data_IF_705961124305
#
_entry.id   IF_705961124305
#
_cell.length_a   1.000
_cell.length_b   1.000
_cell.length_c   1.000
_cell.angle_alpha   90.00
_cell.angle_beta   90.00
_cell.angle_gamma   90.00
#
_symmetry.space_group_name_H-M   'P 1'
#
loop_
_entity.id
_entity.type
_entity.pdbx_description
1 polymer ?
#
# COMPACT_ATOMS: atom_id res chain seq x y z
N UNK A 1 27.02 -8.74 -39.62
CA UNK A 1 26.82 -9.22 -38.12
C UNK A 1 28.22 -7.71 -37.50
N UNK A 2 27.10 -7.05 -36.85
CA UNK A 2 27.84 -5.69 -36.27
C UNK A 2 28.00 -6.59 -34.99
N UNK A 3 28.93 -6.71 -34.26
CA UNK A 3 29.38 -7.18 -33.44
C UNK A 3 29.62 -5.61 -32.32
N UNK A 4 28.31 -5.48 -31.55
CA UNK A 4 27.99 -4.80 -30.26
C UNK A 4 29.74 -4.40 -29.71
N UNK A 5 30.73 -3.54 -29.69
CA UNK A 5 31.41 -3.40 -28.85
C UNK A 5 31.08 -3.08 -27.10
N UNK A 6 31.27 -3.74 -26.54
CA UNK A 6 30.99 -3.66 -24.63
C UNK A 6 32.28 -2.65 -24.91
N UNK A 7 32.21 -1.63 -23.99
CA UNK A 7 32.77 -1.19 -23.69
C UNK A 7 33.89 -1.74 -22.24
N UNK A 8 35.52 -2.02 -22.13
CA UNK A 8 36.26 -2.66 -21.98
C UNK A 8 36.00 -1.79 -20.52
N UNK A 9 35.78 0.09 -20.40
CA UNK A 9 35.88 0.29 -19.28
C UNK A 9 34.86 1.23 -18.89
N UNK A 10 34.36 1.46 -17.75
CA UNK A 10 33.00 1.84 -17.17
C UNK A 10 33.05 3.52 -17.49
N UNK A 11 32.18 3.60 -18.57
CA UNK A 11 32.07 5.13 -19.49
C UNK A 11 31.54 6.38 -18.09
N UNK A 12 31.17 5.60 -16.86
CA UNK A 12 30.52 6.73 -16.20
C UNK A 12 32.22 6.57 -14.31
N UNK A 13 33.07 6.27 -15.11
CA UNK A 13 34.61 6.16 -14.30
C UNK A 13 34.98 7.91 -13.92
N UNK A 14 34.60 8.10 -12.86
CA UNK A 14 35.15 9.78 -12.49
C UNK A 14 34.29 10.81 -12.58
N UNK A 15 33.05 9.75 -13.16
CA UNK A 15 31.66 11.20 -12.92
C UNK A 15 31.11 10.71 -10.97
N UNK A 16 31.92 11.58 -10.16
CA UNK A 16 30.92 12.34 -8.44
C UNK A 16 29.65 12.38 -9.08
N UNK A 17 28.73 11.53 -9.02
CA UNK A 17 27.79 11.59 -8.45
C UNK A 17 27.44 12.29 -6.88
N UNK A 18 27.63 13.93 -7.26
CA UNK A 18 26.95 14.70 -6.01
C UNK A 18 26.05 13.98 -4.98
N UNK A 19 26.06 13.32 -3.93
CA UNK A 19 24.91 12.79 -3.46
C UNK A 19 23.98 13.81 -3.22
N UNK A 20 22.47 13.42 -3.34
CA UNK A 20 22.06 14.38 -3.27
C UNK A 20 21.89 15.01 -2.04
N UNK A 21 21.72 16.36 -2.40
CA UNK A 21 21.57 17.47 -1.09
C UNK A 21 20.25 16.94 -0.35
N UNK A 22 20.32 16.28 0.78
CA UNK A 22 19.64 15.88 2.09
C UNK A 22 18.51 16.79 2.12
N UNK A 23 18.41 17.80 1.85
CA UNK A 23 16.95 18.51 1.91
C UNK A 23 16.07 17.67 1.01
N UNK A 24 15.92 16.55 0.66
CA UNK A 24 14.14 16.45 -0.06
C UNK A 24 13.77 16.91 0.90
N UNK A 25 12.58 17.72 -0.25
CA UNK A 25 11.29 18.46 0.23
C UNK A 25 10.04 17.02 0.91
N UNK A 26 10.57 16.53 1.87
CA UNK A 26 9.37 15.28 2.03
C UNK A 26 8.42 15.36 2.50
N UNK A 27 8.03 16.76 2.02
CA UNK A 27 6.33 17.61 2.30
C UNK A 27 6.36 17.29 3.55
N UNK A 28 5.52 18.43 4.08
CA UNK A 28 4.73 18.62 5.37
C UNK A 28 3.97 17.22 6.15
N UNK A 29 3.83 16.53 7.33
CA UNK A 29 3.23 16.02 7.71
C UNK A 29 1.59 16.66 7.54
N UNK A 30 0.54 16.05 7.37
CA UNK A 30 -1.28 16.36 7.24
C UNK A 30 -1.29 16.52 9.02
N UNK A 31 -1.85 17.19 8.93
CA UNK A 31 -2.30 18.60 10.31
C UNK A 31 -3.53 17.59 10.61
N UNK A 32 -3.81 17.50 11.90
CA UNK A 32 -5.33 16.83 12.20
C UNK A 32 -6.32 17.09 11.74
N UNK A 33 -6.22 19.14 11.39
CA UNK A 33 -7.59 19.36 10.64
C UNK A 33 -7.48 18.99 9.14
N UNK A 34 -6.47 19.02 8.30
CA UNK A 34 -6.40 18.33 6.91
C UNK A 34 -7.16 16.83 7.01
N UNK A 35 -6.79 15.89 7.71
CA UNK A 35 -7.35 14.55 7.71
C UNK A 35 -8.61 14.49 8.35
N UNK A 36 -8.88 15.79 9.49
CA UNK A 36 -10.34 15.24 9.82
C UNK A 36 -11.08 15.87 8.39
N UNK A 37 -10.66 16.82 7.55
CA UNK A 37 -11.42 17.14 6.25
C UNK A 37 -11.49 16.41 5.21
N UNK A 38 -10.24 15.61 5.14
CA UNK A 38 -9.69 14.43 3.98
C UNK A 38 -10.91 13.03 4.05
N UNK A 39 -11.08 12.95 5.80
CA UNK A 39 -11.80 11.40 5.95
C UNK A 39 -13.23 12.16 6.78
N UNK A 40 -14.03 13.50 6.14
CA UNK A 40 -14.98 14.12 6.46
C UNK A 40 -16.19 13.32 6.53
N UNK A 41 -16.85 12.78 7.49
CA UNK A 41 -18.07 11.63 7.53
C UNK A 41 -19.28 11.71 6.41
N UNK A 42 -19.38 12.34 5.70
CA UNK A 42 -20.50 12.84 4.84
C UNK A 42 -19.80 12.66 3.13
N UNK A 43 -18.58 13.67 2.81
CA UNK A 43 -17.62 13.87 1.40
C UNK A 43 -16.99 12.69 0.99
N UNK A 44 -16.51 12.07 2.53
CA UNK A 44 -15.13 10.68 2.30
C UNK A 44 -16.45 9.54 1.87
N UNK A 45 -17.81 9.29 2.68
CA UNK A 45 -18.40 7.73 1.86
C UNK A 45 -19.03 8.29 0.55
N UNK A 46 -18.91 9.28 0.34
CA UNK A 46 -19.83 9.65 -0.89
C UNK A 46 -18.98 9.48 -1.83
N UNK A 47 -17.97 10.24 -1.87
CA UNK A 47 -16.63 9.41 -2.94
C UNK A 47 -16.44 8.29 -3.12
N UNK A 48 -16.46 7.55 -2.08
CA UNK A 48 -15.69 6.12 -2.01
C UNK A 48 -16.85 5.39 -2.15
N UNK A 49 -17.91 5.51 -2.30
CA UNK A 49 -19.04 4.70 -2.79
C UNK A 49 -18.89 3.82 -3.66
N UNK A 50 -18.10 4.60 -5.12
CA UNK A 50 -18.14 4.33 -6.16
C UNK A 50 -17.29 3.00 -5.97
N UNK A 51 -16.20 2.61 -5.80
CA UNK A 51 -15.53 1.64 -5.70
C UNK A 51 -14.59 0.87 -4.91
N UNK A 52 -15.34 -0.04 -4.78
CA UNK A 52 -14.74 -0.41 -3.40
C UNK A 52 -12.60 -0.35 -2.89
N UNK A 53 -12.47 -0.05 -3.67
CA UNK A 53 -10.61 0.29 -3.41
C UNK A 53 -10.71 1.83 -2.98
N UNK A 54 -11.62 2.72 -3.53
CA UNK A 54 -11.46 4.20 -2.92
C UNK A 54 -11.93 4.14 -1.50
N UNK A 55 -12.66 3.19 -0.44
CA UNK A 55 -13.07 2.80 0.92
C UNK A 55 -11.57 2.70 1.18
N UNK A 56 -11.09 0.89 0.84
CA UNK A 56 -10.14 0.71 1.44
C UNK A 56 -8.67 1.02 1.06
N UNK A 57 -8.31 1.40 -0.09
CA UNK A 57 -7.20 2.08 -0.42
C UNK A 57 -6.86 3.03 0.91
N UNK A 58 -7.33 4.14 0.90
CA UNK A 58 -7.13 5.07 1.87
C UNK A 58 -7.37 4.74 3.26
N UNK A 59 -8.53 4.28 4.05
CA UNK A 59 -8.94 3.70 5.18
C UNK A 59 -7.31 3.06 5.47
N UNK A 60 -6.83 2.03 4.76
CA UNK A 60 -5.83 1.03 5.43
C UNK A 60 -4.27 2.00 5.56
N UNK A 61 -4.16 2.70 4.14
CA UNK A 61 -3.33 3.84 4.73
C UNK A 61 -3.27 4.14 5.52
N UNK A 62 -4.17 5.01 6.25
CA UNK A 62 -4.67 6.10 7.44
C UNK A 62 -4.00 5.24 8.13
N UNK A 63 -4.54 4.41 8.72
CA UNK A 63 -4.61 3.11 10.06
C UNK A 63 -3.31 2.34 10.19
N UNK A 64 -2.68 2.17 9.23
CA UNK A 64 -1.81 1.42 9.06
C UNK A 64 -0.56 1.79 8.66
N UNK A 65 -0.42 3.24 7.98
CA UNK A 65 0.62 3.81 7.12
C UNK A 65 1.39 2.63 5.68
N UNK A 66 0.31 1.49 5.73
CA UNK A 66 0.81 1.24 4.67
C UNK A 66 1.36 1.48 3.10
N UNK A 67 2.06 1.51 2.37
CA UNK A 67 2.29 1.86 1.13
C UNK A 67 1.19 1.71 0.37
N UNK A 68 0.80 2.73 -0.96
CA UNK A 68 -0.50 2.50 -1.45
C UNK A 68 -0.20 1.12 -2.50
N UNK A 69 1.01 1.00 -2.89
CA UNK A 69 1.17 -0.09 -3.95
C UNK A 69 0.98 -1.54 -3.03
N UNK A 70 1.69 -1.34 -1.66
CA UNK A 70 1.29 -2.92 -0.82
C UNK A 70 -0.30 -2.62 -0.75
N UNK A 71 -1.37 -2.05 -0.38
CA UNK A 71 -2.54 -1.95 -0.39
C UNK A 71 -3.23 -2.24 -1.74
N UNK A 72 -2.82 -1.65 -2.53
CA UNK A 72 -3.38 -1.81 -3.96
C UNK A 72 -3.59 -3.21 -4.87
N UNK A 73 -1.90 -4.17 -3.96
CA UNK A 73 -2.03 -5.70 -4.42
C UNK A 73 -2.72 -6.43 -3.76
N UNK A 74 -3.19 -6.15 -2.57
CA UNK A 74 -3.91 -7.21 -1.77
C UNK A 74 -4.98 -8.22 -2.22
N UNK A 75 -4.68 -9.44 -2.00
CA UNK A 75 -5.79 -10.28 -2.91
C UNK A 75 -6.56 -10.99 -1.20
N UNK A 76 -7.72 -11.81 -1.50
CA UNK A 76 -8.65 -12.34 -0.19
C UNK A 76 -7.69 -13.48 0.33
N UNK A 77 -6.46 -13.99 -0.20
CA UNK A 77 -5.73 -15.04 0.73
C UNK A 77 -4.54 -14.33 1.79
N UNK A 78 -4.27 -12.61 1.23
CA UNK A 78 -3.51 -12.00 2.05
C UNK A 78 -3.87 -11.47 3.75
N UNK A 79 -5.62 -11.51 3.59
CA UNK A 79 -6.56 -11.11 4.71
C UNK A 79 -6.90 -12.97 5.74
N UNK A 80 -6.16 -12.36 6.62
CA UNK A 80 -6.35 -14.07 7.51
C UNK A 80 -6.47 -13.19 9.52
N UNK A 81 -6.75 -13.59 9.85
CA UNK A 81 -6.91 -13.77 11.57
C UNK A 81 -6.04 -14.62 11.70
N UNK A 82 -5.07 -13.90 12.88
CA UNK A 82 -4.37 -14.17 13.48
C UNK A 82 -4.51 -14.12 15.29
N UNK A 83 -4.35 -15.08 16.05
CA UNK A 83 -4.74 -15.04 16.96
C UNK A 83 -6.13 -14.51 17.30
N UNK A 84 -7.18 -14.16 16.64
CA UNK A 84 -8.67 -14.03 16.81
C UNK A 84 -8.59 -12.40 16.29
N UNK A 85 -7.51 -11.70 15.89
CA UNK A 85 -7.44 -10.28 15.37
C UNK A 85 -7.08 -10.19 13.82
N UNK A 86 -8.42 -10.04 13.17
CA UNK A 86 -8.40 -9.42 11.11
C UNK A 86 -6.94 -8.81 10.98
N UNK A 87 -6.88 -8.82 10.25
CA UNK A 87 -5.62 -8.32 9.38
C UNK A 87 -5.32 -8.79 8.09
N UNK A 88 -3.80 -8.29 7.30
CA UNK A 88 -3.55 -8.48 6.15
C UNK A 88 -2.22 -8.74 6.21
N UNK A 89 -1.44 -9.59 5.40
CA UNK A 89 -0.40 -9.60 4.92
C UNK A 89 0.45 -8.96 3.76
N UNK A 90 1.17 -8.13 3.94
CA UNK A 90 2.13 -7.72 3.07
C UNK A 90 3.01 -8.55 2.31
N UNK A 91 3.39 -9.47 1.54
CA UNK A 91 3.61 -9.90 1.20
C UNK A 91 4.22 -9.82 -0.63
N UNK A 92 4.94 -11.32 -0.99
CA UNK A 92 4.71 -11.25 -2.47
C UNK A 92 4.25 -12.89 -2.66
N UNK A 93 3.27 -13.09 -1.98
CA UNK A 93 2.41 -14.71 -2.37
C UNK A 93 2.24 -14.85 -4.13
N UNK A 94 1.52 -14.37 -4.83
CA UNK A 94 1.21 -14.83 -6.06
C UNK A 94 1.86 -13.59 -6.87
N UNK A 95 1.23 -14.39 -8.53
CA UNK A 95 2.06 -13.46 -9.72
C UNK A 95 1.04 -12.08 -9.60
N UNK A 96 2.40 -10.90 -9.61
CA UNK A 96 1.80 -9.54 -9.98
C UNK A 96 1.82 -8.56 -8.58
N UNK A 97 2.42 -9.44 -7.69
CA UNK A 97 2.51 -8.80 -5.83
C UNK A 97 4.05 -8.47 -6.34
N UNK A 98 4.30 -7.34 -5.67
CA UNK A 98 6.27 -7.07 -5.26
C UNK A 98 6.21 -6.49 -3.92
N UNK A 99 7.09 -6.65 -3.06
CA UNK A 99 7.49 -5.88 -1.94
C UNK A 99 8.69 -4.82 -2.76
N UNK A 100 8.88 -4.03 -1.71
CA UNK A 100 10.41 -3.25 -2.33
C UNK A 100 11.88 -3.87 -1.14
N UNK A 101 10.83 -4.51 -0.16
CA UNK A 101 12.33 -4.67 0.60
C UNK A 101 12.28 -6.46 1.06
N UNK A 102 12.67 -7.23 1.48
CA UNK A 102 12.40 -8.75 1.76
C UNK A 102 12.23 -8.45 3.55
N UNK A 103 12.44 -7.38 3.82
CA UNK A 103 11.93 -7.23 5.58
C UNK A 103 10.90 -6.69 5.35
N UNK A 104 10.26 -5.80 4.21
CA UNK A 104 8.90 -5.70 4.33
C UNK A 104 7.66 -6.67 4.66
N UNK A 105 7.81 -7.47 4.54
CA UNK A 105 7.21 -8.54 4.85
C UNK A 105 6.53 -8.20 5.90
N UNK A 106 5.37 -8.78 6.34
CA UNK A 106 4.74 -8.28 7.83
C UNK A 106 2.84 -8.75 7.83
N UNK A 107 2.42 -8.88 8.96
CA UNK A 107 1.15 -8.99 8.73
C UNK A 107 0.99 -7.32 9.88
N UNK A 108 -0.31 -7.11 9.32
CA UNK A 108 -0.72 -5.70 9.68
C UNK A 108 -2.14 -5.89 10.41
N UNK A 109 -2.55 -5.77 11.67
CA UNK A 109 -3.60 -5.70 12.16
C UNK A 109 -4.39 -4.53 12.04
N UNK A 110 -6.20 -5.03 11.62
CA UNK A 110 -6.98 -3.96 11.12
C UNK A 110 -7.17 -3.73 12.09
N UNK A 111 -7.15 -1.97 12.50
CA UNK A 111 -7.45 -1.38 13.76
C UNK A 111 -9.22 -0.93 13.72
N UNK A 112 -9.14 -1.48 14.96
CA UNK A 112 -10.38 -1.30 15.64
C UNK A 112 -12.05 -0.47 14.34
N UNK A 113 -11.59 0.80 14.18
CA UNK A 113 -12.46 1.63 13.32
C UNK A 113 -12.62 1.21 11.93
N UNK A 114 -11.81 0.84 11.34
CA UNK A 114 -11.31 -0.15 10.09
C UNK A 114 -12.40 -1.25 9.86
N UNK A 115 -12.47 -1.92 11.32
CA UNK A 115 -13.76 -3.26 11.08
C UNK A 115 -14.84 -2.81 11.03
N UNK A 116 -15.48 -1.90 12.20
CA UNK A 116 -16.60 -0.94 12.26
C UNK A 116 -17.11 -0.30 11.63
N UNK A 117 -16.49 -0.10 10.18
CA UNK A 117 -16.60 0.60 8.95
C UNK A 117 -16.87 -0.04 8.16
N UNK A 118 -17.74 -1.94 8.57
CA UNK A 118 -17.68 -2.68 7.13
C UNK A 118 -16.73 -2.94 6.54
N UNK A 119 -15.26 -2.85 7.19
CA UNK A 119 -14.43 -3.89 5.98
C UNK A 119 -14.49 -5.05 5.97
N UNK A 120 -14.31 -5.57 7.28
CA UNK A 120 -14.81 -7.28 6.95
C UNK A 120 -15.53 -8.00 6.67
N UNK A 121 -17.09 -7.16 6.73
CA UNK A 121 -18.18 -7.66 6.12
C UNK A 121 -18.08 -8.02 4.41
N UNK A 122 -17.90 -6.81 4.17
CA UNK A 122 -17.32 -6.65 2.99
C UNK A 122 -15.68 -7.85 1.81
N UNK A 123 -15.34 -7.99 3.25
CA UNK A 123 -14.00 -9.22 2.54
C UNK A 123 -15.05 -10.83 2.59
N UNK A 124 -15.97 -10.77 3.71
CA UNK A 124 -16.89 -11.91 3.61
C UNK A 124 -17.51 -12.07 2.43
N UNK A 125 -18.36 -11.01 1.87
CA UNK A 125 -18.96 -11.05 1.30
C UNK A 125 -18.48 -11.47 0.01
N UNK A 126 -17.23 -10.66 -0.51
CA UNK A 126 -16.52 -10.87 -1.78
C UNK A 126 -15.79 -12.44 -1.49
N UNK A 127 -15.37 -13.23 -0.54
CA UNK A 127 -15.32 -14.56 -0.97
C UNK A 127 -16.33 -15.54 -0.76
N UNK A 128 -17.62 -15.13 -0.28
CA UNK A 128 -18.99 -15.86 -1.02
C UNK A 128 -19.30 -16.02 -2.03
N UNK A 129 -18.87 -14.75 -2.72
CA UNK A 129 -19.33 -14.21 -4.21
C UNK A 129 -17.89 -15.01 -4.94
N UNK A 130 -17.14 -15.48 -4.58
CA UNK A 130 -15.49 -15.98 -5.22
C UNK A 130 -15.11 -15.13 -6.12
N UNK A 131 -14.87 -14.28 -5.37
CA UNK A 131 -14.05 -12.95 -5.89
C UNK A 131 -12.53 -13.90 -5.19
N UNK A 132 -11.79 -12.84 -5.79
CA UNK A 132 -10.00 -13.22 -5.79
C UNK A 132 -9.22 -12.09 -4.96
#
# INVERSE_FOLDING_TARGET
MVEGAHPVVNALAGIRVMARTDCEDTGSPFTNAEMEATFDPVEFPEWASRHAHQWFGPILGFYSGAWADETAQLRLEDIEVIDGVPGYFVRQGVKGQSIKKLNSRRFVPLAEPVIESGSWEYVEEVRRAGGE
#
